data_IF_051563667501
#
_entry.id   IF_051563667501
#
_cell.length_a   1.000
_cell.length_b   1.000
_cell.length_c   1.000
_cell.angle_alpha   90.00
_cell.angle_beta   90.00
_cell.angle_gamma   90.00
#
_symmetry.space_group_name_H-M   'P 1'
#
loop_
_entity.id
_entity.type
_entity.pdbx_description
1 polymer ?
#
# COMPACT_ATOMS: atom_id res chain seq x y z
N UNK A 1 -34.25 33.39 -25.88
CA UNK A 1 -34.98 32.41 -25.07
C UNK A 1 -34.46 31.11 -25.31
N UNK A 2 -34.45 30.52 -26.60
CA UNK A 2 -33.83 29.28 -26.59
C UNK A 2 -32.26 29.05 -26.46
N UNK A 3 -31.79 29.76 -26.26
CA UNK A 3 -30.33 30.06 -26.01
C UNK A 3 -30.22 30.03 -24.80
N UNK A 4 -31.06 30.36 -23.65
CA UNK A 4 -30.80 30.14 -22.39
C UNK A 4 -31.07 28.55 -21.75
N UNK A 5 -32.08 28.73 -21.97
CA UNK A 5 -33.11 26.95 -21.97
C UNK A 5 -31.82 25.72 -22.27
N UNK A 6 -31.13 26.09 -23.41
CA UNK A 6 -29.84 24.93 -23.59
C UNK A 6 -28.71 24.89 -22.75
N UNK A 7 -28.25 26.07 -22.56
CA UNK A 7 -27.35 26.12 -21.80
C UNK A 7 -27.45 25.48 -19.71
N UNK A 8 -29.04 26.05 -19.64
CA UNK A 8 -28.82 25.41 -18.10
C UNK A 8 -29.09 24.05 -18.28
N UNK A 9 -30.06 23.26 -19.49
CA UNK A 9 -30.10 21.78 -19.82
C UNK A 9 -28.12 21.38 -19.72
N UNK A 10 -27.25 22.01 -20.19
CA UNK A 10 -26.10 21.83 -20.21
C UNK A 10 -25.68 21.48 -18.80
N UNK A 11 -25.51 22.72 -18.12
CA UNK A 11 -25.11 23.02 -17.15
C UNK A 11 -26.11 21.79 -16.17
N UNK A 12 -27.25 21.47 -16.21
CA UNK A 12 -27.65 20.45 -15.65
C UNK A 12 -27.52 18.88 -15.59
N UNK A 13 -27.16 18.54 -17.09
CA UNK A 13 -26.68 17.32 -17.48
C UNK A 13 -25.32 17.24 -16.69
N UNK A 14 -24.30 18.26 -16.80
CA UNK A 14 -23.47 18.42 -16.07
C UNK A 14 -23.05 18.25 -14.80
N UNK A 15 -23.89 18.67 -13.84
CA UNK A 15 -23.96 18.56 -12.24
C UNK A 15 -24.61 17.27 -12.34
N UNK A 16 -25.42 16.52 -12.97
CA UNK A 16 -26.06 15.33 -12.43
C UNK A 16 -24.70 13.99 -12.88
N UNK A 17 -23.79 14.60 -13.51
CA UNK A 17 -22.65 13.61 -14.58
C UNK A 17 -21.84 13.33 -13.03
N UNK A 18 -21.10 14.55 -12.41
CA UNK A 18 -20.57 14.87 -11.42
C UNK A 18 -20.95 14.29 -9.72
N UNK A 19 -22.36 14.40 -9.69
CA UNK A 19 -23.02 13.94 -8.76
C UNK A 19 -23.12 12.28 -8.82
N UNK A 20 -22.93 11.37 -9.79
CA UNK A 20 -22.77 9.95 -10.24
C UNK A 20 -21.51 9.54 -10.41
N UNK A 21 -20.60 10.61 -10.70
CA UNK A 21 -19.57 9.92 -9.92
C UNK A 21 -18.78 9.97 -9.14
N UNK A 22 -19.32 10.96 -7.83
CA UNK A 22 -18.81 11.22 -6.51
C UNK A 22 -19.96 9.57 -5.68
N UNK A 23 -21.19 9.65 -6.38
CA UNK A 23 -21.46 8.19 -5.91
C UNK A 23 -20.83 7.10 -6.58
N UNK A 24 -20.81 6.67 -7.28
CA UNK A 24 -19.92 5.76 -7.60
C UNK A 24 -18.77 5.16 -6.50
N UNK A 25 -18.00 6.29 -6.33
CA UNK A 25 -17.16 6.17 -5.90
C UNK A 25 -17.22 6.37 -4.13
N UNK A 26 -17.87 6.90 -3.87
CA UNK A 26 -18.72 6.72 -2.34
C UNK A 26 -19.45 5.70 -2.58
N UNK A 27 -20.16 4.85 -3.68
CA UNK A 27 -20.48 3.21 -3.41
C UNK A 27 -19.65 1.93 -2.84
N UNK A 28 -18.21 2.39 -3.85
CA UNK A 28 -16.85 1.46 -3.71
C UNK A 28 -16.59 1.37 -2.41
N UNK A 29 -16.80 2.28 -1.04
CA UNK A 29 -16.47 2.20 0.17
C UNK A 29 -17.54 1.85 1.08
N UNK A 30 -18.97 1.12 0.59
CA UNK A 30 -19.93 0.77 1.03
C UNK A 30 -19.50 -0.90 1.60
N UNK A 31 -18.41 -1.91 1.02
CA UNK A 31 -18.48 -2.98 1.57
C UNK A 31 -16.86 -2.85 2.77
N UNK A 32 -16.10 -1.71 2.68
CA UNK A 32 -15.64 -1.03 3.91
C UNK A 32 -15.83 -1.34 4.88
N UNK A 33 -17.42 -0.31 4.78
CA UNK A 33 -17.87 0.43 5.76
C UNK A 33 -18.69 -1.10 7.07
N UNK A 34 -19.14 -1.85 5.73
CA UNK A 34 -19.78 -3.32 6.12
C UNK A 34 -18.82 -4.32 7.06
N UNK A 35 -17.68 -4.13 6.41
CA UNK A 35 -16.46 -5.14 7.01
C UNK A 35 -16.07 -4.50 8.81
N UNK A 36 -15.68 -3.14 8.61
CA UNK A 36 -15.64 -2.86 9.77
C UNK A 36 -16.41 -3.01 11.13
N UNK A 37 -17.68 -2.55 10.95
CA UNK A 37 -18.87 -2.77 11.08
C UNK A 37 -19.03 -4.32 12.20
N UNK A 38 -18.92 -5.45 11.07
CA UNK A 38 -18.67 -6.67 11.31
C UNK A 38 -16.98 -7.00 12.39
N UNK A 39 -16.15 -6.71 12.32
CA UNK A 39 -15.58 -6.31 12.68
C UNK A 39 -15.17 -6.06 14.11
N UNK A 40 -16.22 -4.79 14.63
CA UNK A 40 -16.60 -4.29 15.63
C UNK A 40 -17.17 -5.40 16.57
N UNK A 41 -18.13 -6.13 16.02
CA UNK A 41 -19.74 -6.51 16.48
C UNK A 41 -18.66 -8.13 17.02
N UNK A 42 -17.24 -8.45 16.87
CA UNK A 42 -17.07 -9.36 17.17
C UNK A 42 -15.98 -9.12 18.65
N UNK A 43 -16.11 -9.96 19.79
CA UNK A 43 -15.28 -9.67 21.07
C UNK A 43 -14.19 -10.79 20.37
N UNK A 44 -13.07 -9.98 20.70
CA UNK A 44 -11.56 -10.54 20.20
C UNK A 44 -10.60 -10.45 21.84
N UNK A 45 -9.84 -11.57 21.78
CA UNK A 45 -8.86 -12.09 22.71
C UNK A 45 -8.27 -10.64 23.77
N UNK A 46 -7.14 -10.94 24.05
CA UNK A 46 -6.71 -9.56 25.02
C UNK A 46 -5.28 -9.27 23.87
N UNK A 47 -5.12 -9.48 23.61
CA UNK A 47 -4.08 -9.72 21.71
C UNK A 47 -4.82 -8.55 21.01
N UNK A 48 -5.96 -8.19 20.93
CA UNK A 48 -6.13 -7.55 20.16
C UNK A 48 -6.58 -5.92 20.92
N UNK A 49 -6.70 -5.84 21.89
CA UNK A 49 -7.75 -4.61 22.78
C UNK A 49 -7.11 -3.42 22.02
N UNK A 50 -5.68 -3.24 21.76
CA UNK A 50 -5.36 -2.26 21.61
C UNK A 50 -5.62 -1.51 20.06
N UNK A 51 -5.75 -2.84 19.11
CA UNK A 51 -5.74 -2.82 17.75
C UNK A 51 -7.42 -2.33 17.37
N UNK A 52 -8.20 -3.16 18.04
CA UNK A 52 -10.02 -2.89 18.61
C UNK A 52 -9.98 -1.27 18.73
N UNK A 53 -9.28 -1.14 19.74
CA UNK A 53 -9.46 0.51 20.19
C UNK A 53 -9.01 1.57 19.24
N UNK A 54 -8.04 1.09 18.73
CA UNK A 54 -7.79 2.15 17.48
C UNK A 54 -8.55 2.13 16.39
N UNK A 55 -9.05 0.62 15.42
CA UNK A 55 -10.12 0.68 14.53
C UNK A 55 -11.36 1.79 15.27
N UNK A 56 -12.06 1.81 16.57
CA UNK A 56 -13.27 1.98 17.21
C UNK A 56 -12.59 3.44 17.52
N UNK A 57 -11.20 3.79 17.23
CA UNK A 57 -11.02 5.43 17.18
C UNK A 57 -11.31 6.53 15.66
N UNK A 58 -10.84 5.37 14.97
CA UNK A 58 -10.66 6.14 13.46
C UNK A 58 -12.47 6.04 13.27
N UNK A 59 -13.17 5.03 13.69
CA UNK A 59 -14.82 4.95 13.51
C UNK A 59 -15.62 5.70 13.55
N UNK A 60 -14.94 5.80 15.43
CA UNK A 60 -15.56 7.59 16.14
C UNK A 60 -15.23 8.32 15.46
N UNK A 61 -14.41 8.94 14.76
CA UNK A 61 -13.73 9.65 13.72
C UNK A 61 -15.24 10.27 12.34
N UNK A 62 -15.11 9.18 11.68
CA UNK A 62 -15.91 8.73 10.54
C UNK A 62 -17.45 8.81 10.68
N UNK A 63 -17.73 8.17 11.56
CA UNK A 63 -19.07 7.96 12.40
C UNK A 63 -20.33 9.76 12.05
N UNK A 64 -19.43 10.40 13.02
CA UNK A 64 -20.04 11.78 12.91
C UNK A 64 -20.75 12.41 11.22
N UNK A 65 -19.58 11.97 9.98
CA UNK A 65 -19.68 12.69 8.96
C UNK A 65 -20.44 11.54 8.01
N UNK A 66 -20.44 10.77 8.61
CA UNK A 66 -21.56 9.27 7.80
C UNK A 66 -22.93 9.51 8.42
N UNK A 67 -23.18 10.14 9.47
CA UNK A 67 -24.22 10.30 9.90
C UNK A 67 -24.75 12.04 9.17
N UNK A 68 -23.58 12.42 8.93
CA UNK A 68 -24.10 14.53 8.72
C UNK A 68 -24.46 14.17 7.00
N UNK A 69 -23.83 13.00 5.84
CA UNK A 69 -24.03 12.60 4.62
C UNK A 69 -25.43 12.00 4.87
N UNK A 70 -26.28 11.11 5.89
CA UNK A 70 -27.48 10.97 5.88
C UNK A 70 -28.25 12.26 6.67
N UNK A 71 -28.12 12.59 7.17
CA UNK A 71 -28.91 13.52 7.98
C UNK A 71 -29.23 14.99 7.04
N UNK A 72 -28.95 15.00 5.94
CA UNK A 72 -29.39 15.66 4.94
C UNK A 72 -30.84 15.41 4.27
N UNK A 73 -31.71 14.49 4.92
CA UNK A 73 -33.01 13.73 4.83
C UNK A 73 -33.35 14.53 6.38
N UNK A 74 -35.03 14.69 6.56
CA UNK A 74 -35.47 15.19 7.23
C UNK A 74 -35.88 13.75 7.92
N UNK A 75 -35.84 12.80 7.36
CA UNK A 75 -36.54 11.58 8.08
C UNK A 75 -35.49 10.34 7.47
N UNK A 76 -34.22 9.65 8.57
CA UNK A 76 -33.27 8.80 7.96
C UNK A 76 -33.50 7.53 9.10
N UNK A 77 -33.56 6.17 8.46
CA UNK A 77 -33.97 4.54 9.04
C UNK A 77 -31.76 4.94 8.93
N UNK A 78 -31.53 3.72 10.00
CA UNK A 78 -30.27 3.40 9.86
C UNK A 78 -29.72 2.32 8.58
N UNK A 79 -30.75 1.29 8.36
CA UNK A 79 -31.15 0.78 6.91
C UNK A 79 -30.97 1.36 6.07
N UNK A 80 -31.26 2.99 5.46
CA UNK A 80 -31.12 4.07 4.27
C UNK A 80 -29.98 3.28 3.67
N UNK A 81 -29.97 3.21 2.39
CA UNK A 81 -29.34 2.87 1.78
C UNK A 81 -27.88 3.59 1.18
N UNK A 82 -26.77 3.32 1.11
CA UNK A 82 -25.44 3.89 0.89
C UNK A 82 -25.72 5.16 -0.29
N UNK A 83 -26.45 5.02 -1.45
CA UNK A 83 -26.34 5.68 -2.30
C UNK A 83 -27.67 6.95 -2.20
N UNK A 84 -28.80 6.76 -1.21
CA UNK A 84 -29.82 7.33 -1.23
C UNK A 84 -29.55 8.90 -1.27
N UNK A 85 -28.59 9.64 -0.42
CA UNK A 85 -28.19 11.49 -0.22
C UNK A 85 -27.95 11.63 -2.16
N UNK A 86 -27.43 10.59 -2.77
CA UNK A 86 -27.18 11.43 -4.41
C UNK A 86 -28.31 11.24 -5.32
N UNK A 87 -29.10 10.29 -4.62
CA UNK A 87 -30.23 9.82 -5.76
C UNK A 87 -31.50 10.94 -5.53
N UNK A 88 -31.56 11.30 -3.92
CA UNK A 88 -32.41 12.06 -3.42
C UNK A 88 -32.11 13.88 -4.15
N UNK A 89 -30.77 13.89 -4.13
CA UNK A 89 -30.33 15.41 -4.51
C UNK A 89 -30.34 15.88 -6.40
N UNK A 90 -29.89 14.49 -7.04
CA UNK A 90 -30.14 14.04 -8.35
C UNK A 90 -31.83 14.41 -8.68
N UNK A 91 -33.00 13.50 -7.83
CA UNK A 91 -34.11 13.96 -8.25
C UNK A 91 -34.71 15.36 -8.19
N UNK A 92 -33.70 16.15 -6.76
CA UNK A 92 -33.97 18.04 -6.51
C UNK A 92 -34.09 18.31 -7.80
N UNK A 93 -32.72 17.71 -8.44
CA UNK A 93 -32.57 18.52 -9.44
C UNK A 93 -33.31 18.42 -10.99
N UNK A 94 -33.71 17.35 -11.15
CA UNK A 94 -34.71 17.05 -12.07
C UNK A 94 -36.11 17.24 -11.44
N UNK A 95 -36.91 17.57 -10.55
CA UNK A 95 -37.93 18.31 -10.30
C UNK A 95 -37.64 19.31 -10.08
N UNK A 96 -36.87 20.05 -10.49
CA UNK A 96 -36.68 21.86 -9.94
C UNK A 96 -37.04 22.28 -8.78
N UNK A 97 -37.05 21.73 -7.92
CA UNK A 97 -37.60 22.29 -6.24
C UNK A 97 -36.09 23.18 -5.74
N UNK A 98 -35.17 23.20 -6.20
CA UNK A 98 -34.17 24.81 -5.55
C UNK A 98 -33.66 25.38 -6.73
N UNK A 99 -33.56 26.48 -5.97
CA UNK A 99 -32.71 27.98 -7.58
C UNK A 99 -31.45 27.14 -7.13
N UNK A 100 -30.78 26.85 -8.30
CA UNK A 100 -29.66 26.76 -8.75
C UNK A 100 -28.09 26.94 -7.83
N UNK A 101 -28.23 28.15 -7.43
CA UNK A 101 -27.00 28.24 -6.58
C UNK A 101 -27.09 27.05 -5.11
N UNK A 102 -28.35 26.81 -4.95
CA UNK A 102 -28.52 25.84 -3.73
C UNK A 102 -28.16 24.70 -3.91
N UNK A 103 -28.44 24.44 -4.77
CA UNK A 103 -28.19 23.01 -5.65
C UNK A 103 -26.58 22.74 -5.97
N UNK A 104 -26.12 23.89 -5.95
CA UNK A 104 -24.52 24.21 -6.52
C UNK A 104 -23.75 23.53 -5.01
N UNK A 105 -24.71 24.33 -4.05
CA UNK A 105 -24.03 24.40 -2.58
C UNK A 105 -23.78 22.90 -2.17
N UNK A 106 -25.13 22.49 -2.06
CA UNK A 106 -25.49 21.40 -1.45
C UNK A 106 -24.77 20.17 -2.28
N UNK A 107 -24.49 20.05 -3.61
CA UNK A 107 -23.72 19.74 -4.40
C UNK A 107 -21.95 19.34 -3.94
N UNK A 108 -21.37 20.16 -4.05
CA UNK A 108 -20.37 20.86 -3.46
C UNK A 108 -20.03 20.24 -1.99
N UNK A 109 -20.33 20.34 -1.01
CA UNK A 109 -21.12 20.05 0.05
C UNK A 109 -20.98 18.11 0.28
N UNK A 110 -21.44 17.84 -0.52
CA UNK A 110 -22.07 16.45 -0.43
C UNK A 110 -20.53 15.58 -0.85
N UNK A 111 -20.11 15.83 -2.22
CA UNK A 111 -19.03 15.80 -2.84
C UNK A 111 -18.07 15.83 -1.86
N UNK A 112 -17.64 16.66 -1.18
CA UNK A 112 -16.70 17.15 0.27
C UNK A 112 -16.84 15.78 0.75
N UNK A 113 -17.92 15.82 1.61
CA UNK A 113 -18.27 15.47 2.60
C UNK A 113 -17.95 13.51 2.37
N UNK A 114 -18.47 13.15 1.19
CA UNK A 114 -18.25 12.10 0.49
C UNK A 114 -16.49 11.75 0.25
N UNK A 115 -15.91 12.63 -0.32
CA UNK A 115 -14.42 12.66 -0.68
C UNK A 115 -13.66 12.02 0.85
N UNK A 116 -13.87 13.02 2.11
CA UNK A 116 -13.60 12.91 3.62
C UNK A 116 -14.06 11.32 3.86
N UNK A 117 -14.85 10.57 3.57
CA UNK A 117 -15.35 9.25 3.88
C UNK A 117 -14.56 8.36 3.24
N UNK A 118 -14.17 8.97 1.97
CA UNK A 118 -13.57 8.01 1.14
C UNK A 118 -12.20 7.96 1.45
N UNK A 119 -11.07 9.13 1.60
CA UNK A 119 -9.77 8.69 2.34
C UNK A 119 -9.90 8.26 3.47
N UNK A 120 -10.84 8.53 4.17
CA UNK A 120 -10.71 7.73 5.79
C UNK A 120 -10.57 6.74 5.42
N UNK A 121 -11.98 5.79 4.90
CA UNK A 121 -11.83 4.81 4.65
C UNK A 121 -10.90 3.48 4.15
N UNK A 122 -10.48 4.54 2.70
CA UNK A 122 -9.23 4.18 2.88
C UNK A 122 -8.07 3.74 3.67
N UNK A 123 -7.92 4.39 4.26
CA UNK A 123 -7.24 4.26 5.88
C UNK A 123 -7.71 3.09 6.44
N UNK A 124 -8.95 3.15 6.56
CA UNK A 124 -9.34 2.37 7.59
C UNK A 124 -9.01 0.46 6.97
N UNK A 125 -9.44 1.07 6.01
CA UNK A 125 -9.69 -0.73 4.92
C UNK A 125 -8.00 -0.84 4.87
N UNK A 126 -7.21 -0.18 5.09
CA UNK A 126 -5.74 -0.40 4.80
C UNK A 126 -5.52 -1.28 6.36
N UNK A 127 -6.11 -0.74 7.38
CA UNK A 127 -5.98 -0.62 8.71
C UNK A 127 -6.63 -2.38 8.93
N UNK A 128 -7.49 -2.32 8.47
CA UNK A 128 -8.52 -3.78 8.40
C UNK A 128 -7.67 -4.94 7.44
N UNK A 129 -7.37 -4.70 6.43
CA UNK A 129 -6.77 -5.04 5.52
C UNK A 129 -5.14 -6.03 6.26
N UNK A 130 -4.82 -4.85 7.23
CA UNK A 130 -3.60 -5.21 8.20
C UNK A 130 -4.02 -6.10 9.45
N UNK A 131 -5.23 -5.89 9.71
CA UNK A 131 -5.90 -6.71 10.79
C UNK A 131 -6.61 -7.70 10.56
N UNK A 132 -6.76 -8.16 9.80
CA UNK A 132 -7.73 -9.53 9.43
C UNK A 132 -6.12 -10.37 8.24
N UNK A 133 -5.51 -10.88 9.68
CA UNK A 133 -4.91 -11.87 9.34
C UNK A 133 -4.15 -12.17 10.68
N UNK A 134 -3.69 -13.61 10.84
CA UNK A 134 -3.25 -14.26 11.82
C UNK A 134 -1.79 -14.09 11.79
N UNK A 135 -0.79 -13.13 11.40
CA UNK A 135 0.46 -12.88 11.55
C UNK A 135 0.16 -11.58 12.35
N UNK A 136 0.91 -11.97 13.51
CA UNK A 136 1.35 -10.31 14.30
C UNK A 136 2.14 -9.27 13.70
N UNK A 137 1.34 -8.11 13.32
CA UNK A 137 2.46 -6.81 13.11
C UNK A 137 3.49 -6.79 13.17
N UNK A 138 4.11 -7.25 14.43
CA UNK A 138 5.25 -7.48 14.87
C UNK A 138 6.26 -8.62 14.07
N UNK A 139 5.21 -9.54 13.53
CA UNK A 139 6.56 -10.54 12.63
C UNK A 139 6.32 -10.63 11.13
N UNK A 140 5.22 -9.51 11.06
CA UNK A 140 5.72 -9.01 9.29
C UNK A 140 6.51 -8.11 9.77
N UNK A 141 6.81 -6.84 10.47
CA UNK A 141 7.38 -5.81 10.16
C UNK A 141 8.89 -6.19 10.57
N UNK A 142 9.52 -7.44 10.72
CA UNK A 142 10.62 -8.00 11.61
C UNK A 142 11.06 -8.77 10.16
N UNK A 143 9.87 -9.49 9.04
CA UNK A 143 10.47 -10.05 8.25
C UNK A 143 10.71 -9.18 7.44
N UNK A 144 9.61 -8.14 6.76
CA UNK A 144 10.23 -6.68 6.00
C UNK A 144 11.86 -6.22 6.31
N UNK A 145 11.53 -5.51 7.93
CA UNK A 145 12.91 -4.93 8.02
C UNK A 145 13.94 -5.41 8.06
N UNK A 146 14.13 -6.93 8.43
CA UNK A 146 15.31 -7.71 8.11
C UNK A 146 15.99 -7.59 6.62
N UNK A 147 14.25 -8.13 5.65
CA UNK A 147 14.56 -7.90 4.22
C UNK A 147 15.50 -6.23 3.83
N UNK A 148 14.68 -5.19 4.02
CA UNK A 148 15.41 -4.24 3.60
C UNK A 148 16.74 -4.29 4.27
N UNK A 149 16.83 -4.46 5.39
CA UNK A 149 18.62 -4.10 6.13
C UNK A 149 19.29 -5.05 5.07
N UNK A 150 18.90 -6.64 5.60
CA UNK A 150 20.18 -7.36 4.54
C UNK A 150 20.16 -7.22 2.95
N UNK A 151 19.06 -6.57 2.27
CA UNK A 151 19.76 -6.04 0.97
C UNK A 151 20.27 -4.63 0.88
N UNK A 152 19.78 -4.08 1.64
CA UNK A 152 20.64 -2.87 1.79
C UNK A 152 22.01 -2.68 2.17
N UNK A 153 21.97 -3.21 3.30
CA UNK A 153 23.88 -4.06 3.31
C UNK A 153 24.78 -4.36 1.95
N UNK A 154 23.68 -5.19 0.85
CA UNK A 154 24.46 -5.89 0.19
C UNK A 154 24.47 -5.04 -0.91
N UNK A 155 23.57 -4.04 -1.17
CA UNK A 155 23.64 -3.04 -2.18
C UNK A 155 24.63 -1.73 -1.86
N UNK A 156 24.33 -1.50 -0.79
CA UNK A 156 25.87 -0.34 -0.01
C UNK A 156 27.42 -1.11 -0.78
N UNK A 157 27.08 -2.93 0.17
CA UNK A 157 28.76 -2.84 -0.60
C UNK A 157 29.32 -3.09 -1.87
N UNK A 158 28.06 -3.47 -2.78
CA UNK A 158 28.49 -3.20 -4.34
C UNK A 158 28.56 -1.80 -5.03
N UNK A 159 27.94 -0.74 -4.05
CA UNK A 159 28.30 0.44 -4.69
C UNK A 159 29.95 0.96 -4.24
N UNK A 160 30.02 -0.03 -3.12
CA UNK A 160 31.82 0.19 -2.79
C UNK A 160 32.83 -0.51 -3.84
N UNK A 161 32.32 -1.68 -3.92
CA UNK A 161 32.74 -2.29 -5.07
C UNK A 161 33.03 -1.43 -6.59
N UNK A 162 31.35 -1.18 -6.81
CA UNK A 162 31.57 -0.41 -8.03
C UNK A 162 32.44 0.93 -7.81
N UNK A 163 32.61 1.73 -6.48
CA UNK A 163 32.98 2.78 -6.82
C UNK A 163 35.07 2.44 -6.93
N UNK A 164 35.12 1.23 -6.54
CA UNK A 164 36.80 0.59 -6.28
C UNK A 164 37.27 0.24 -7.78
N UNK A 165 36.47 0.06 -8.86
CA UNK A 165 36.46 -0.26 -10.62
C UNK A 165 37.08 1.40 -10.81
N UNK A 166 36.67 2.78 -10.44
CA UNK A 166 36.89 4.04 -10.38
C UNK A 166 37.82 4.64 -10.26
N UNK A 167 38.96 3.88 -9.22
CA UNK A 167 40.01 4.52 -8.57
C UNK A 167 40.98 3.29 -8.68
N UNK A 168 42.56 4.10 -9.13
CA UNK A 168 43.54 2.89 -9.15
C UNK A 168 43.63 1.40 -7.90
N UNK A 169 42.85 1.29 -8.05
CA UNK A 169 42.38 -0.47 -7.30
C UNK A 169 43.58 -0.48 -6.66
N UNK A 170 43.61 -0.72 -4.55
CA UNK A 170 44.23 -1.67 -3.97
C UNK A 170 43.69 -3.12 -3.70
N UNK A 171 44.10 -4.14 -4.66
CA UNK A 171 43.70 -5.34 -3.79
C UNK A 171 43.36 -5.94 -2.54
N UNK A 172 43.97 -5.23 -1.42
CA UNK A 172 43.80 -5.34 -0.36
C UNK A 172 41.79 -5.14 0.06
N UNK A 173 41.82 -3.24 -0.40
CA UNK A 173 40.56 -3.07 -0.23
C UNK A 173 39.37 -4.12 -0.83
N UNK A 174 39.47 -4.54 -2.74
CA UNK A 174 38.67 -5.57 -2.86
C UNK A 174 38.11 -6.52 -2.04
N UNK A 175 39.43 -7.11 -1.13
CA UNK A 175 39.40 -8.29 -0.72
C UNK A 175 38.48 -8.29 0.61
N UNK A 176 38.67 -6.98 1.18
CA UNK A 176 37.52 -6.90 2.56
C UNK A 176 35.90 -6.28 1.89
N UNK A 177 35.93 -6.22 0.86
CA UNK A 177 34.50 -5.64 0.21
C UNK A 177 34.43 -6.67 -0.07
N UNK A 178 34.88 -7.87 -0.85
CA UNK A 178 34.57 -9.49 -1.30
C UNK A 178 34.36 -10.21 0.13
N UNK A 179 34.74 -9.93 1.53
CA UNK A 179 34.14 -10.71 2.82
C UNK A 179 32.96 -10.29 3.42
N UNK A 180 32.55 -8.79 3.06
CA UNK A 180 31.50 -8.16 3.18
C UNK A 180 29.94 -8.72 2.14
N UNK A 181 30.49 -8.97 1.19
CA UNK A 181 29.69 -9.55 0.28
C UNK A 181 29.22 -10.72 0.67
N UNK A 182 30.39 -11.64 0.97
CA UNK A 182 29.66 -12.91 1.26
C UNK A 182 29.30 -13.48 2.90
N UNK A 183 29.93 -11.98 3.77
CA UNK A 183 28.83 -12.35 5.24
C UNK A 183 27.36 -11.86 4.60
N UNK A 184 27.25 -10.62 3.90
CA UNK A 184 25.86 -10.33 3.52
C UNK A 184 24.94 -11.67 2.94
N UNK A 185 25.56 -12.09 2.41
CA UNK A 185 25.44 -13.34 1.17
C UNK A 185 24.34 -13.98 2.01
N UNK A 186 25.36 -14.55 3.18
CA UNK A 186 25.13 -15.64 4.24
C UNK A 186 23.75 -15.04 4.89
N UNK A 187 23.91 -13.83 5.73
CA UNK A 187 22.66 -13.26 6.01
C UNK A 187 21.54 -13.85 5.51
N UNK A 188 21.22 -12.88 4.38
CA UNK A 188 20.31 -13.06 3.33
C UNK A 188 19.66 -14.51 3.18
N UNK A 189 20.42 -15.79 2.94
CA UNK A 189 20.36 -16.97 2.79
C UNK A 189 19.97 -17.47 3.80
N UNK A 190 20.73 -17.43 5.63
CA UNK A 190 19.91 -17.46 6.38
C UNK A 190 18.87 -17.06 6.98
N UNK A 191 18.09 -15.88 6.35
CA UNK A 191 17.06 -15.39 6.69
C UNK A 191 15.86 -15.99 6.21
N UNK A 192 15.89 -15.84 4.59
CA UNK A 192 15.11 -16.23 3.54
C UNK A 192 14.48 -17.85 4.02
N UNK A 193 15.94 -18.80 4.52
CA UNK A 193 14.95 -20.00 4.92
C UNK A 193 14.53 -19.84 5.90
N UNK A 194 15.20 -19.16 7.04
CA UNK A 194 14.31 -19.66 8.22
C UNK A 194 13.07 -18.93 7.67
N UNK A 195 12.78 -17.82 7.27
CA UNK A 195 11.25 -17.37 7.08
C UNK A 195 10.42 -17.81 6.19
N UNK A 196 10.47 -18.68 5.34
CA UNK A 196 10.09 -20.14 4.63
C UNK A 196 9.72 -20.97 5.17
N UNK A 197 10.61 -21.69 6.02
CA UNK A 197 10.40 -22.94 6.68
C UNK A 197 9.31 -22.49 7.97
N UNK A 198 9.35 -21.19 8.60
CA UNK A 198 8.77 -20.99 9.55
C UNK A 198 7.24 -20.54 9.01
N UNK A 199 6.98 -19.50 7.85
CA UNK A 199 6.02 -19.48 7.00
C UNK A 199 4.49 -20.74 7.42
N UNK A 200 4.25 -21.70 7.07
CA UNK A 200 3.07 -22.46 7.15
C UNK A 200 2.92 -22.60 8.57
N UNK A 201 4.06 -22.20 9.79
CA UNK A 201 3.63 -22.24 11.24
C UNK A 201 2.99 -20.64 12.17
N UNK A 202 3.05 -19.69 10.97
CA UNK A 202 2.33 -18.74 11.09
C UNK A 202 0.93 -18.32 10.74
N UNK A 203 -0.01 -19.78 10.36
CA UNK A 203 -1.40 -19.40 10.44
C UNK A 203 -1.53 -18.59 8.94
N UNK A 204 -1.02 -18.44 8.24
CA UNK A 204 -1.87 -17.07 7.03
C UNK A 204 -2.57 -17.55 6.07
N UNK A 205 -3.79 -17.20 5.94
CA UNK A 205 -4.96 -17.30 4.74
C UNK A 205 -4.12 -17.77 3.41
N UNK A 206 -4.70 -18.25 2.76
CA UNK A 206 -4.49 -18.30 1.79
C UNK A 206 -4.15 -17.09 0.15
N UNK A 207 -5.42 -16.18 0.66
CA UNK A 207 -5.04 -14.82 -0.70
C UNK A 207 -3.91 -14.10 0.28
N UNK A 208 -3.52 -14.33 1.57
CA UNK A 208 -2.77 -13.46 2.35
C UNK A 208 -0.93 -14.15 1.86
N UNK A 209 -1.01 -15.09 1.67
CA UNK A 209 0.35 -15.96 1.55
C UNK A 209 0.96 -15.90 0.10
N UNK A 210 0.27 -15.05 -1.19
CA UNK A 210 0.59 -15.26 -1.99
C UNK A 210 1.69 -13.99 -2.26
N UNK A 211 1.30 -13.19 -2.18
CA UNK A 211 2.19 -11.82 -2.08
C UNK A 211 3.41 -11.95 -1.07
N UNK A 212 3.09 -12.83 -0.04
CA UNK A 212 4.59 -12.70 0.49
C UNK A 212 5.35 -14.16 -0.39
N UNK A 213 4.80 -14.79 -0.69
CA UNK A 213 5.82 -15.93 -1.66
C UNK A 213 6.06 -15.08 -2.99
N UNK A 214 4.96 -14.34 -3.65
CA UNK A 214 5.81 -13.56 -4.51
C UNK A 214 6.89 -12.67 -4.12
N UNK A 215 6.88 -12.27 -3.41
CA UNK A 215 7.95 -11.09 -2.67
C UNK A 215 9.48 -11.99 -2.38
N UNK A 216 8.86 -13.28 -1.92
CA UNK A 216 10.04 -14.23 -1.10
C UNK A 216 10.96 -14.93 -2.42
N UNK A 217 10.36 -15.11 -3.66
CA UNK A 217 10.65 -15.63 -4.80
C UNK A 217 11.36 -14.76 -5.57
N UNK A 218 10.96 -13.68 -5.39
CA UNK A 218 11.63 -12.31 -5.98
C UNK A 218 12.91 -12.08 -5.87
N UNK A 219 12.87 -11.68 -3.83
CA UNK A 219 13.87 -11.97 -2.89
C UNK A 219 15.45 -13.32 -3.42
N UNK A 220 14.80 -14.46 -3.88
CA UNK A 220 15.28 -15.56 -4.27
C UNK A 220 15.83 -15.39 -5.56
N UNK A 221 15.24 -14.97 -6.50
CA UNK A 221 15.87 -14.35 -7.75
C UNK A 221 16.81 -13.79 -8.08
N UNK A 222 16.53 -12.25 -7.43
CA UNK A 222 17.63 -10.89 -6.94
C UNK A 222 18.65 -11.67 -6.45
N UNK A 223 18.65 -12.84 -5.50
CA UNK A 223 19.95 -13.14 -4.49
C UNK A 223 20.20 -13.73 -5.67
N UNK A 224 21.92 -13.39 -6.40
CA UNK A 224 22.83 -14.38 -7.14
C UNK A 224 24.04 -14.49 -6.57
N UNK A 225 24.23 -15.64 -5.80
CA UNK A 225 25.41 -16.42 -5.19
C UNK A 225 26.33 -16.82 -6.68
N UNK A 226 25.67 -16.84 -7.35
CA UNK A 226 26.64 -17.62 -8.78
C UNK A 226 27.06 -16.11 -9.40
N UNK A 227 26.67 -14.92 -8.84
CA UNK A 227 27.57 -13.99 -9.26
C UNK A 227 29.02 -13.59 -8.71
N UNK A 228 28.76 -13.69 -7.29
CA UNK A 228 29.45 -13.48 -6.36
C UNK A 228 30.83 -14.64 -6.82
N UNK A 229 30.42 -16.04 -6.49
CA UNK A 229 31.51 -17.15 -6.70
C UNK A 229 32.56 -16.78 -8.11
N UNK A 230 31.76 -16.13 -9.18
CA UNK A 230 32.33 -16.30 -10.04
C UNK A 230 32.92 -14.77 -10.12
N UNK A 231 32.50 -13.47 -9.65
CA UNK A 231 33.55 -12.87 -9.17
C UNK A 231 34.45 -12.95 -8.67
N UNK A 232 34.48 -13.69 -7.58
CA UNK A 232 35.45 -13.96 -6.80
C UNK A 232 36.89 -14.47 -7.18
N UNK A 233 36.29 -15.39 -8.22
CA UNK A 233 37.30 -16.12 -9.42
C UNK A 233 38.37 -15.57 -10.01
N UNK A 234 37.76 -14.46 -10.21
CA UNK A 234 38.28 -13.15 -11.77
C UNK A 234 39.11 -12.13 -10.78
N UNK A 235 38.76 -12.14 -9.30
CA UNK A 235 40.35 -11.38 -8.81
C UNK A 235 41.08 -11.02 -8.93
N UNK A 236 41.43 -10.01 -8.85
CA UNK A 236 43.02 -9.69 -9.17
C UNK A 236 43.76 -9.88 -10.79
N UNK A 237 42.41 -10.48 -11.66
CA UNK A 237 43.07 -10.74 -13.17
C UNK A 237 41.86 -9.07 -13.86
N UNK A 238 43.21 -7.96 -14.13
CA UNK A 238 42.48 -6.55 -14.56
C UNK A 238 41.54 -6.08 -15.48
N UNK A 239 41.79 -7.35 -16.67
CA UNK A 239 40.61 -7.67 -17.68
C UNK A 239 39.80 -7.98 -17.23
N UNK A 240 39.69 -9.12 -17.08
CA UNK A 240 38.42 -10.09 -16.65
C UNK A 240 37.71 -9.45 -15.23
N UNK A 241 38.17 -8.67 -14.49
CA UNK A 241 37.86 -8.26 -13.05
C UNK A 241 36.22 -7.42 -13.97
N UNK A 242 37.25 -6.10 -15.04
CA UNK A 242 36.51 -5.42 -15.65
C UNK A 242 35.26 -5.36 -16.46
N UNK A 243 35.17 -6.53 -16.77
CA UNK A 243 34.30 -7.60 -17.64
C UNK A 243 33.28 -7.52 -16.36
N UNK A 244 33.06 -8.03 -15.30
CA UNK A 244 32.28 -7.97 -14.71
C UNK A 244 31.53 -7.02 -13.95
N UNK A 245 31.70 -5.59 -14.27
CA UNK A 245 31.72 -4.42 -13.81
C UNK A 245 29.84 -4.32 -13.81
N UNK A 246 29.46 -4.64 -15.02
CA UNK A 246 28.08 -4.33 -15.72
C UNK A 246 27.20 -5.36 -15.34
N UNK A 247 27.76 -6.60 -14.59
CA UNK A 247 26.86 -7.51 -14.10
C UNK A 247 26.48 -6.87 -12.34
N UNK A 248 28.10 -6.34 -12.07
CA UNK A 248 27.71 -6.22 -10.59
C UNK A 248 26.46 -4.55 -10.70
N UNK A 249 26.66 -3.76 -11.29
CA UNK A 249 25.71 -2.91 -11.78
C UNK A 249 24.46 -3.21 -11.83
N UNK A 250 24.19 -3.95 -12.35
CA UNK A 250 23.21 -4.85 -12.96
C UNK A 250 22.51 -5.06 -12.04
N UNK A 251 23.07 -5.92 -11.06
CA UNK A 251 23.03 -6.59 -9.34
C UNK A 251 22.46 -5.00 -8.93
N UNK A 252 23.44 -4.63 -8.75
CA UNK A 252 22.78 -3.41 -7.72
C UNK A 252 21.68 -2.60 -7.84
N UNK A 253 21.40 -2.33 -9.24
CA UNK A 253 19.82 -1.72 -9.49
C UNK A 253 18.93 -2.57 -9.53
N UNK A 254 19.11 -3.88 -9.30
CA UNK A 254 17.89 -4.99 -9.12
C UNK A 254 17.96 -5.20 -7.77
N UNK A 255 18.79 -4.96 -7.10
CA UNK A 255 18.56 -4.97 -5.18
C UNK A 255 17.88 -3.78 -4.78
N UNK A 256 18.05 -2.38 -6.02
CA UNK A 256 17.88 -1.40 -5.80
C UNK A 256 16.15 -0.96 -5.94
N UNK A 257 15.65 -2.04 -7.12
CA UNK A 257 14.12 -2.03 -7.43
C UNK A 257 13.50 -2.66 -6.79
N UNK A 258 14.03 -3.84 -5.75
CA UNK A 258 13.61 -5.14 -4.96
C UNK A 258 13.51 -3.86 -3.49
N UNK A 259 14.27 -3.59 -3.14
CA UNK A 259 14.32 -2.55 -1.71
C UNK A 259 13.43 -1.30 -1.69
N UNK A 260 13.05 -0.97 -3.20
CA UNK A 260 12.06 0.15 -3.48
C UNK A 260 10.72 -0.62 -3.06
N UNK A 261 10.50 -1.77 -3.67
CA UNK A 261 9.23 -2.50 -3.31
C UNK A 261 8.88 -2.97 -1.75
N UNK A 262 9.89 -3.64 -1.33
CA UNK A 262 9.73 -3.64 0.41
C UNK A 262 9.42 -2.51 1.14
N UNK A 263 10.62 -1.16 0.98
CA UNK A 263 9.71 -0.01 1.16
C UNK A 263 8.30 0.25 1.14
N UNK A 264 8.04 0.68 0.09
CA UNK A 264 6.34 0.81 -0.17
C UNK A 264 5.53 -0.14 0.50
N UNK A 265 6.02 -1.34 0.67
CA UNK A 265 5.09 -2.11 1.19
C UNK A 265 5.37 -1.79 3.08
N UNK A 266 6.15 -1.00 3.44
CA UNK A 266 6.53 -1.29 5.05
C UNK A 266 6.28 0.15 5.64
N UNK A 267 6.40 1.44 4.62
CA UNK A 267 5.72 2.54 5.08
C UNK A 267 4.03 3.23 5.02
N UNK A 268 3.96 2.28 4.57
CA UNK A 268 2.33 2.44 5.29
C UNK A 268 1.92 2.47 6.44
N UNK A 269 1.94 4.36 7.00
CA UNK A 269 1.49 4.39 8.22
C UNK A 269 0.06 4.55 8.80
#
# INVERSE_FOLDING_TARGET
MANNERRDLAEKELLIAELDEARNKYLECEPIIHAIKQFLAKKHGDVFEKQEQDVKNSYKELHPILEEIQRNRENVSEDDSFDAPFMDLIASLDHGEFGVSEVIEKKEHLIRLSNDVCKTLDGIKLQLNCVIGLIPKAIRLEIFQNLLRAFGDLQETLAEILTSFKLQNNESTLVELMKNWAANTGTITVFLTETILNLPGYGIEEEQLKPIDDLLNRSIDVYSPELFFNFVRVIGKTEETLDYKERIEDHQRLLGILIGEIWNITEYK
#
